data_IF_584804008914
#
_entry.id   IF_584804008914
#
_cell.length_a   1.000
_cell.length_b   1.000
_cell.length_c   1.000
_cell.angle_alpha   90.00
_cell.angle_beta   90.00
_cell.angle_gamma   90.00
#
_symmetry.space_group_name_H-M   'P 1'
#
loop_
_entity.id
_entity.type
_entity.pdbx_description
1 polymer ?
#
# COMPACT_ATOMS: atom_id res chain seq x y z
N UNK A 1 12.59 -3.03 -16.42
CA UNK A 1 12.05 -4.36 -16.54
C UNK A 1 10.99 -5.08 -16.64
N UNK A 2 10.37 -5.84 -17.16
CA UNK A 2 9.00 -5.61 -17.19
C UNK A 2 8.51 -6.46 -15.56
N UNK A 3 8.13 -6.39 -14.78
CA UNK A 3 7.10 -6.83 -13.65
C UNK A 3 6.59 -8.12 -13.37
N UNK A 4 7.38 -8.65 -12.45
CA UNK A 4 6.91 -9.94 -12.36
C UNK A 4 5.55 -10.28 -11.68
N UNK A 5 4.64 -9.51 -11.55
CA UNK A 5 3.36 -9.94 -10.55
C UNK A 5 2.80 -8.52 -10.75
N UNK A 6 1.58 -8.52 -11.28
CA UNK A 6 0.77 -7.12 -11.64
C UNK A 6 -0.37 -6.81 -10.95
N UNK A 7 -0.83 -6.23 -9.97
CA UNK A 7 -2.81 -6.44 -9.92
C UNK A 7 -2.94 -5.36 -9.71
N UNK A 8 -4.52 -5.37 -10.41
CA UNK A 8 -5.38 -4.77 -10.94
C UNK A 8 -6.24 -4.18 -9.68
N UNK A 9 -5.93 -2.78 -8.92
CA UNK A 9 -7.12 -2.35 -8.04
C UNK A 9 -8.52 -1.86 -8.40
N UNK A 10 -9.28 -2.92 -8.27
CA UNK A 10 -10.80 -2.60 -8.17
C UNK A 10 -11.65 -2.32 -7.20
N UNK A 11 -12.12 -0.96 -6.82
CA UNK A 11 -13.49 -1.16 -6.28
C UNK A 11 -14.85 -1.96 -6.21
N UNK A 12 -15.67 -2.39 -5.04
CA UNK A 12 -16.26 -3.18 -5.37
C UNK A 12 -17.65 -3.00 -4.95
N UNK A 13 -17.69 -1.93 -4.19
CA UNK A 13 -19.06 -1.27 -3.83
C UNK A 13 -19.26 0.10 -3.95
N UNK A 14 -19.98 0.89 -4.10
CA UNK A 14 -20.73 2.07 -4.15
C UNK A 14 -19.71 2.58 -3.54
N UNK A 15 -20.04 3.02 -1.98
CA UNK A 15 -19.25 3.33 -1.17
C UNK A 15 -17.53 3.59 -1.01
N UNK A 16 -16.99 3.04 -2.23
CA UNK A 16 -15.56 2.44 -2.26
C UNK A 16 -14.96 2.34 -0.83
N UNK A 17 -15.41 1.51 0.08
CA UNK A 17 -15.35 1.10 1.59
C UNK A 17 -14.34 -0.29 1.31
N UNK A 18 -14.94 -1.10 -0.25
CA UNK A 18 -14.39 -2.65 -0.13
C UNK A 18 -13.61 -2.60 -1.70
N UNK A 19 -12.25 -2.85 -2.35
CA UNK A 19 -11.64 -3.25 -2.94
C UNK A 19 -11.11 -4.62 -3.34
N UNK A 20 -10.82 -5.30 -4.71
CA UNK A 20 -10.02 -6.08 -4.96
C UNK A 20 -8.96 -5.68 -5.40
N UNK A 21 -7.98 -6.87 -5.18
CA UNK A 21 -6.32 -6.75 -5.87
C UNK A 21 -6.58 -7.98 -6.91
N UNK A 22 -6.35 -7.57 -8.11
CA UNK A 22 -7.25 -8.38 -8.91
C UNK A 22 -5.32 -8.76 -9.93
N UNK A 23 -5.10 -10.65 -10.25
CA UNK A 23 -3.77 -10.61 -10.90
C UNK A 23 -4.49 -10.14 -12.30
N UNK A 24 -3.76 -9.52 -13.39
CA UNK A 24 -4.03 -8.63 -14.57
C UNK A 24 -4.10 -10.15 -15.55
N UNK A 25 -3.22 -11.20 -14.92
CA UNK A 25 -3.10 -12.41 -16.23
C UNK A 25 -4.41 -13.41 -16.03
N UNK A 26 -5.34 -13.58 -15.19
CA UNK A 26 -6.47 -14.35 -14.97
C UNK A 26 -8.00 -13.48 -14.39
N UNK A 27 -7.22 -12.47 -14.05
CA UNK A 27 -8.46 -11.61 -13.97
C UNK A 27 -9.29 -11.96 -12.27
N UNK A 28 -8.47 -12.82 -11.44
CA UNK A 28 -9.01 -13.79 -10.34
C UNK A 28 -8.70 -12.47 -9.03
N UNK A 29 -9.35 -12.10 -7.88
CA UNK A 29 -9.09 -11.54 -6.68
C UNK A 29 -8.17 -12.51 -6.66
N UNK A 30 -6.94 -12.17 -6.13
CA UNK A 30 -5.69 -12.71 -5.32
C UNK A 30 -5.79 -12.15 -3.97
N UNK A 31 -6.42 -10.96 -3.66
CA UNK A 31 -6.15 -10.40 -2.28
C UNK A 31 -7.79 -9.36 -2.23
N UNK A 32 -8.23 -9.35 -1.24
CA UNK A 32 -9.74 -8.33 -0.89
C UNK A 32 -9.08 -7.23 0.14
N UNK A 33 -9.60 -6.27 -0.09
CA UNK A 33 -8.91 -5.00 0.60
C UNK A 33 -10.64 -4.28 1.70
N UNK A 34 -9.91 -4.42 2.47
CA UNK A 34 -11.20 -3.10 3.40
C UNK A 34 -10.57 -2.42 3.45
N UNK A 35 -11.23 -1.04 3.37
CA UNK A 35 -10.82 0.81 3.23
C UNK A 35 -12.05 1.15 4.52
N UNK A 36 -11.47 1.48 5.49
CA UNK A 36 -12.25 1.86 6.49
C UNK A 36 -11.94 3.74 6.61
N UNK A 37 -13.49 4.04 6.13
CA UNK A 37 -13.60 5.82 6.69
C UNK A 37 -13.13 6.30 8.08
N UNK A 38 -12.96 5.38 8.97
CA UNK A 38 -12.90 5.82 10.59
C UNK A 38 -11.22 6.11 10.00
N UNK A 39 -10.68 7.10 10.68
CA UNK A 39 -9.83 7.68 11.39
C UNK A 39 -10.06 7.07 12.77
N UNK A 40 -9.83 6.36 13.22
CA UNK A 40 -9.70 5.61 14.43
C UNK A 40 -8.92 6.80 15.62
N UNK A 41 -10.14 6.97 16.34
CA UNK A 41 -9.59 7.89 17.19
C UNK A 41 -8.20 7.63 17.72
N UNK A 42 -7.32 8.63 18.00
CA UNK A 42 -6.26 8.92 19.14
C UNK A 42 -6.70 8.20 20.20
N UNK A 43 -5.91 6.69 20.31
CA UNK A 43 -5.67 5.93 21.47
C UNK A 43 -6.99 5.04 21.17
N UNK A 44 -8.02 4.33 20.47
CA UNK A 44 -9.09 3.70 20.34
C UNK A 44 -8.41 2.11 20.43
N UNK A 45 -7.73 1.36 21.74
CA UNK A 45 -7.29 0.20 21.93
C UNK A 45 -8.75 -0.79 21.98
N UNK A 46 -9.40 -0.43 21.00
CA UNK A 46 -10.05 -1.90 20.50
C UNK A 46 -9.97 -2.33 19.28
N UNK A 47 -9.23 -3.47 19.66
CA UNK A 47 -8.94 -4.65 18.61
C UNK A 47 -10.71 -4.64 17.43
N UNK A 48 -10.12 -4.31 16.17
CA UNK A 48 -11.01 -4.36 15.41
C UNK A 48 -11.76 -3.47 14.62
N UNK A 49 -10.58 -2.12 14.55
CA UNK A 49 -11.03 -0.97 13.69
C UNK A 49 -9.76 -0.71 13.10
N UNK A 50 -9.72 -1.44 11.99
CA UNK A 50 -7.88 -0.69 11.35
C UNK A 50 -8.54 -0.19 9.70
N UNK A 51 -7.80 0.98 9.59
CA UNK A 51 -8.38 1.62 8.62
C UNK A 51 -8.00 1.36 7.01
N UNK A 52 -7.09 0.46 6.97
CA UNK A 52 -6.82 -0.95 6.30
C UNK A 52 -7.09 -2.09 6.68
N UNK A 53 -7.47 -3.34 6.07
CA UNK A 53 -7.46 -4.61 5.98
C UNK A 53 -7.08 -5.04 4.81
N UNK A 54 -6.28 -5.85 4.45
CA UNK A 54 -5.62 -7.29 3.82
C UNK A 54 -5.92 -8.24 4.00
N UNK A 55 -6.48 -9.12 2.98
CA UNK A 55 -6.97 -10.29 3.16
C UNK A 55 -6.89 -11.19 2.14
N UNK A 56 -6.41 -12.38 2.23
CA UNK A 56 -7.24 -13.63 1.16
C UNK A 56 -8.28 -13.36 1.13
N UNK A 57 -8.79 -13.99 -0.40
CA UNK A 57 -10.50 -13.53 -0.76
C UNK A 57 -10.98 -14.79 -0.69
N UNK A 58 -12.41 -14.75 0.10
CA UNK A 58 -13.74 -15.54 -0.05
C UNK A 58 -13.31 -17.02 -0.52
N UNK A 59 -13.45 -17.94 0.43
CA UNK A 59 -13.76 -18.01 1.81
C UNK A 59 -12.92 -18.19 2.83
N UNK A 60 -11.36 -17.78 2.77
CA UNK A 60 -10.61 -17.87 3.72
C UNK A 60 -10.84 -17.02 4.64
N UNK A 61 -10.64 -15.56 3.89
CA UNK A 61 -10.74 -14.11 4.74
C UNK A 61 -9.48 -14.17 5.84
N UNK A 62 -8.54 -15.02 5.65
CA UNK A 62 -7.21 -14.58 6.63
C UNK A 62 -6.70 -13.14 6.55
N UNK A 63 -6.35 -12.78 7.43
CA UNK A 63 -6.02 -11.35 7.70
C UNK A 63 -4.44 -11.33 7.31
N UNK A 64 -3.87 -10.94 6.23
CA UNK A 64 -2.54 -10.86 5.71
C UNK A 64 -1.87 -9.50 6.29
N UNK A 65 -2.72 -8.21 7.08
CA UNK A 65 -2.22 -7.27 7.68
C UNK A 65 -2.90 -6.32 7.38
N UNK A 66 -3.19 -5.07 8.69
CA UNK A 66 -3.79 -4.28 8.69
C UNK A 66 -2.80 -2.79 8.39
N UNK A 67 -3.51 -1.71 8.73
CA UNK A 67 -2.96 -0.45 8.62
C UNK A 67 -3.79 0.24 9.33
N UNK A 68 -3.16 1.08 10.58
CA UNK A 68 -4.03 1.80 11.19
C UNK A 68 -3.06 3.75 10.83
N UNK A 69 -3.99 4.56 10.53
CA UNK A 69 -3.63 6.21 10.50
C UNK A 69 -3.59 6.75 12.01
N UNK A 70 -2.51 7.41 12.65
CA UNK A 70 -2.81 8.16 13.57
C UNK A 70 -3.02 9.50 13.32
N UNK A 71 -4.14 10.26 12.83
CA UNK A 71 -3.97 11.91 12.40
C UNK A 71 -3.60 12.71 13.60
N UNK A 72 -2.84 12.87 14.40
CA UNK A 72 -2.67 13.68 15.36
C UNK A 72 -1.79 14.72 14.72
N UNK A 73 -0.89 14.79 14.30
CA UNK A 73 0.11 15.52 13.37
C UNK A 73 0.32 14.53 11.64
N UNK A 74 0.88 16.05 11.19
CA UNK A 74 1.58 15.07 9.62
C UNK A 74 2.83 14.47 9.64
N UNK A 75 3.04 14.89 10.96
CA UNK A 75 4.65 13.97 11.42
C UNK A 75 4.51 12.79 12.15
N UNK A 76 2.85 12.40 12.27
CA UNK A 76 2.62 10.93 13.20
C UNK A 76 3.03 9.71 12.35
N UNK A 77 3.63 8.90 12.39
CA UNK A 77 3.46 7.48 11.73
C UNK A 77 2.50 6.52 11.36
N UNK A 78 2.40 6.20 9.99
CA UNK A 78 1.45 5.14 9.63
C UNK A 78 2.02 3.95 10.31
N UNK A 79 1.21 3.42 10.67
CA UNK A 79 1.26 1.61 11.61
C UNK A 79 0.75 0.79 10.77
N UNK A 80 1.24 -0.25 10.69
CA UNK A 80 1.51 -1.37 9.69
C UNK A 80 1.50 -2.58 10.31
N UNK A 81 0.70 -3.74 10.41
CA UNK A 81 0.47 -4.98 11.02
C UNK A 81 0.97 -5.45 9.65
N UNK A 82 1.85 -6.69 10.03
CA UNK A 82 1.79 -7.96 9.13
C UNK A 82 1.57 -8.88 10.12
N UNK A 83 0.83 -10.12 9.48
CA UNK A 83 -0.30 -11.09 10.23
C UNK A 83 -1.57 -11.00 10.39
N UNK A 84 -1.89 -11.86 10.75
CA UNK A 84 -3.36 -12.08 11.60
C UNK A 84 -3.74 -11.46 12.66
N UNK A 85 -3.99 -10.49 12.83
CA UNK A 85 -4.33 -9.77 13.70
C UNK A 85 -5.45 -10.15 14.45
N UNK A 86 -6.29 -10.66 14.00
CA UNK A 86 -7.17 -11.29 14.63
C UNK A 86 -7.47 -12.83 14.69
N UNK A 87 -7.04 -13.34 14.84
CA UNK A 87 -6.42 -14.79 14.62
C UNK A 87 -5.29 -15.13 15.80
N UNK A 88 -4.20 -14.02 15.13
CA UNK A 88 -2.73 -14.11 16.28
C UNK A 88 -2.06 -12.69 16.47
N UNK A 89 -2.78 -12.56 17.25
CA UNK A 89 -2.48 -10.86 17.30
C UNK A 89 -1.00 -10.83 18.17
N UNK A 90 -0.46 -11.70 18.87
CA UNK A 90 0.81 -11.83 19.19
C UNK A 90 1.98 -12.39 18.54
N UNK A 91 1.68 -12.52 17.42
CA UNK A 91 2.35 -12.79 16.20
C UNK A 91 2.36 -11.59 14.94
N UNK A 92 1.87 -10.51 15.60
CA UNK A 92 1.65 -9.39 14.41
C UNK A 92 3.10 -8.73 15.01
N UNK A 93 3.78 -8.54 13.24
CA UNK A 93 4.99 -7.87 13.04
C UNK A 93 4.64 -6.17 13.13
N UNK A 94 4.83 -5.30 13.92
CA UNK A 94 4.11 -3.84 13.31
C UNK A 94 5.54 -3.19 12.91
N UNK A 95 5.56 -2.64 12.10
CA UNK A 95 6.20 -1.31 11.50
C UNK A 95 5.43 -0.09 11.32
N UNK A 96 6.39 0.80 10.82
CA UNK A 96 5.84 2.43 10.83
C UNK A 96 6.29 2.59 9.48
N UNK A 97 5.22 3.61 8.47
CA UNK A 97 5.71 4.36 7.85
C UNK A 97 5.98 5.56 8.43
N UNK A 98 7.38 6.39 7.99
CA UNK A 98 7.76 7.86 8.38
C UNK A 98 7.62 8.56 6.81
N UNK A 99 6.63 9.53 7.41
CA UNK A 99 6.71 11.43 6.07
C UNK A 99 7.96 11.35 6.38
N UNK A 100 8.89 11.85 5.05
CA UNK A 100 10.05 12.85 5.52
C UNK A 100 9.54 13.79 3.91
N UNK A 101 10.06 14.86 4.28
CA UNK A 101 10.41 15.67 3.25
C UNK A 101 11.73 15.58 3.21
N UNK A 102 12.18 15.15 1.26
CA UNK A 102 13.31 14.84 0.77
C UNK A 102 12.93 15.76 -0.83
N UNK A 103 14.24 16.86 -0.51
CA UNK A 103 14.37 17.78 -1.70
C UNK A 103 12.88 18.02 -1.98
N UNK A 104 11.82 18.62 -1.29
CA UNK A 104 10.94 19.49 -1.58
C UNK A 104 9.72 18.20 -1.89
N UNK A 105 10.00 16.99 -2.09
CA UNK A 105 9.02 16.11 -2.46
C UNK A 105 9.00 14.62 -1.02
N UNK A 106 7.65 14.57 -0.64
CA UNK A 106 7.51 13.80 0.38
C UNK A 106 7.48 12.42 -0.02
N UNK A 107 8.21 11.90 0.97
CA UNK A 107 8.58 10.68 0.85
C UNK A 107 8.12 10.14 1.97
N UNK A 108 8.13 8.49 1.73
CA UNK A 108 7.43 7.90 3.02
C UNK A 108 8.11 6.32 3.18
N UNK A 109 9.39 6.58 4.46
CA UNK A 109 9.74 5.88 4.42
C UNK A 109 9.38 4.53 5.28
N UNK A 110 10.01 3.48 5.02
CA UNK A 110 9.38 2.30 5.86
C UNK A 110 10.55 1.23 5.91
N UNK A 111 10.62 1.14 7.13
CA UNK A 111 11.97 -0.21 7.73
C UNK A 111 11.04 -1.43 7.84
N UNK A 112 11.32 -2.17 6.70
CA UNK A 112 11.27 -3.95 6.82
C UNK A 112 12.48 -5.16 7.59
N UNK A 113 12.59 -5.51 8.33
CA UNK A 113 12.80 -6.97 8.58
C UNK A 113 12.71 -8.08 7.30
N UNK A 114 13.53 -8.43 6.71
CA UNK A 114 13.26 -9.52 5.28
C UNK A 114 13.56 -11.00 6.44
N UNK A 115 14.04 -10.90 7.50
CA UNK A 115 14.59 -12.07 8.05
C UNK A 115 15.95 -12.29 8.13
N UNK A 116 16.73 -13.08 9.18
CA UNK A 116 17.57 -13.56 9.50
C UNK A 116 19.07 -13.01 8.28
N UNK A 117 18.35 -13.62 7.04
CA UNK A 117 19.61 -13.91 6.13
C UNK A 117 19.83 -12.49 5.30
N UNK A 118 18.69 -11.51 4.83
CA UNK A 118 18.50 -10.30 4.29
C UNK A 118 18.19 -9.24 5.26
N UNK A 119 18.55 -9.16 6.50
CA UNK A 119 17.94 -8.40 7.66
C UNK A 119 17.03 -7.66 7.65
N UNK A 120 17.54 -5.73 8.44
CA UNK A 120 16.14 -4.60 8.86
C UNK A 120 16.71 -4.08 7.20
N UNK A 121 16.00 -3.93 5.76
CA UNK A 121 15.96 -2.87 5.01
C UNK A 121 15.03 -1.79 4.51
N UNK A 122 15.84 -0.10 4.02
CA UNK A 122 14.72 0.59 4.53
C UNK A 122 14.26 0.72 2.80
N UNK A 123 12.97 1.30 2.77
CA UNK A 123 12.21 1.59 1.70
C UNK A 123 11.98 2.64 1.77
N UNK A 124 11.58 3.48 0.38
CA UNK A 124 11.05 4.85 -0.05
C UNK A 124 9.47 4.52 -0.85
N UNK A 125 8.73 4.77 -0.62
CA UNK A 125 7.46 5.19 -1.47
C UNK A 125 7.31 7.15 -1.54
N UNK A 126 7.52 6.99 -3.17
CA UNK A 126 7.99 8.28 -3.83
C UNK A 126 7.16 8.84 -4.84
N UNK A 127 6.57 10.01 -5.14
CA UNK A 127 5.68 9.91 -6.41
C UNK A 127 6.55 9.46 -7.41
N UNK A 128 5.94 9.67 -8.42
CA UNK A 128 7.03 8.92 -10.01
C UNK A 128 5.77 9.43 -11.36
N UNK A 129 6.52 10.53 -12.32
CA UNK A 129 6.16 10.72 -13.30
C UNK A 129 6.68 9.98 -14.34
N UNK A 130 7.57 8.96 -14.04
CA UNK A 130 8.02 7.88 -15.00
C UNK A 130 7.07 6.56 -15.19
N UNK A 131 6.37 6.51 -15.88
CA UNK A 131 5.36 5.95 -16.06
C UNK A 131 5.54 5.43 -17.53
N UNK A 132 5.42 3.89 -18.43
CA UNK A 132 5.14 3.85 -19.64
C UNK A 132 3.85 3.88 -20.41
N UNK A 133 3.85 4.22 -20.66
CA UNK A 133 2.56 4.01 -22.15
C UNK A 133 1.69 5.22 -21.56
N UNK A 134 2.00 5.96 -20.70
CA UNK A 134 1.42 7.25 -20.48
C UNK A 134 1.60 8.60 -21.56
N UNK A 135 1.02 9.34 -21.88
CA UNK A 135 1.31 10.63 -22.92
C UNK A 135 2.04 11.92 -21.50
N UNK A 136 2.82 12.72 -22.21
CA UNK A 136 3.34 13.41 -21.01
C UNK A 136 2.42 14.60 -20.18
N UNK A 137 1.12 14.36 -20.79
CA UNK A 137 0.15 15.40 -20.40
C UNK A 137 -0.68 14.92 -19.10
N UNK A 138 -0.53 13.61 -19.36
CA UNK A 138 -1.34 12.49 -18.39
C UNK A 138 -0.28 12.23 -17.38
N UNK A 139 0.94 12.41 -17.39
CA UNK A 139 1.50 11.87 -16.58
C UNK A 139 1.69 13.44 -15.09
N UNK A 140 1.84 14.71 -16.22
CA UNK A 140 1.45 15.71 -15.12
C UNK A 140 0.32 16.38 -14.71
N UNK A 141 -0.58 15.75 -14.50
CA UNK A 141 -2.38 15.79 -14.37
C UNK A 141 -2.59 14.38 -13.49
N UNK A 142 -1.66 13.27 -13.48
CA UNK A 142 -1.55 12.33 -12.71
C UNK A 142 -1.10 12.22 -11.19
N UNK A 143 -0.92 12.51 -10.46
CA UNK A 143 -0.28 12.83 -8.97
C UNK A 143 0.04 11.75 -8.28
N UNK A 144 -0.66 10.85 -8.48
CA UNK A 144 -0.84 9.72 -7.58
C UNK A 144 -0.10 8.49 -8.10
N UNK A 145 0.84 8.70 -9.09
CA UNK A 145 1.61 7.61 -9.25
C UNK A 145 2.52 7.34 -8.41
N UNK A 146 2.92 6.14 -7.83
CA UNK A 146 4.00 6.02 -6.91
C UNK A 146 5.31 4.94 -7.17
N UNK A 147 5.91 4.97 -7.04
CA UNK A 147 7.42 4.00 -6.49
C UNK A 147 7.71 3.60 -5.49
N UNK A 148 8.21 2.37 -4.87
CA UNK A 148 8.60 2.04 -3.88
C UNK A 148 10.45 1.77 -4.46
N UNK A 149 11.67 2.06 -4.00
CA UNK A 149 12.61 2.36 -4.10
C UNK A 149 13.61 1.58 -2.64
N UNK A 150 14.14 0.77 -2.73
CA UNK A 150 15.39 0.00 -1.84
C UNK A 150 16.01 1.27 -1.92
N UNK A 151 16.26 1.39 -0.28
CA UNK A 151 16.77 2.89 -0.11
C UNK A 151 18.51 2.85 -0.39
N UNK A 152 19.28 1.87 -0.07
CA UNK A 152 20.82 1.52 0.05
C UNK A 152 21.58 1.18 -1.73
N UNK A 153 20.59 0.62 -2.74
CA UNK A 153 21.23 -0.09 -3.98
C UNK A 153 19.96 1.18 -4.88
N UNK A 154 18.76 1.79 -4.56
CA UNK A 154 18.09 2.62 -5.30
C UNK A 154 17.22 2.01 -6.20
N UNK A 155 17.18 0.39 -6.19
CA UNK A 155 16.33 -0.56 -6.95
C UNK A 155 15.07 -0.03 -6.61
N UNK A 156 14.45 0.17 -7.91
CA UNK A 156 12.39 0.09 -7.93
C UNK A 156 12.56 -1.54 -7.50
N UNK A 157 11.73 -1.43 -6.68
CA UNK A 157 11.21 -2.62 -6.73
C UNK A 157 9.84 -2.92 -6.78
N UNK A 158 8.62 -1.92 -6.43
CA UNK A 158 7.45 -1.64 -6.91
C UNK A 158 6.78 -0.82 -7.76
N UNK A 159 6.12 -0.31 -8.20
CA UNK A 159 5.04 0.69 -8.55
C UNK A 159 3.52 0.74 -8.21
N UNK A 160 3.26 1.97 -8.35
CA UNK A 160 1.32 2.17 -8.43
C UNK A 160 1.69 3.04 -9.17
N UNK A 161 0.85 2.36 -10.65
CA UNK A 161 0.22 2.94 -11.47
C UNK A 161 -1.55 3.54 -11.69
N UNK A 162 -1.78 4.72 -11.05
CA UNK A 162 -2.70 5.37 -10.91
C UNK A 162 -3.88 5.36 -11.81
N UNK A 163 -4.80 4.73 -12.23
CA UNK A 163 -6.02 5.17 -13.08
C UNK A 163 -6.59 6.06 -13.02
N UNK A 164 -6.77 7.00 -13.54
CA UNK A 164 -7.40 8.55 -13.34
C UNK A 164 -8.78 8.67 -13.79
N UNK A 165 -8.89 7.94 -14.51
CA UNK A 165 -10.41 7.64 -15.28
C UNK A 165 -11.70 7.19 -14.36
N UNK A 166 -12.33 7.91 -13.95
CA UNK A 166 -13.91 7.23 -13.42
C UNK A 166 -14.44 6.01 -13.81
N UNK A 167 -14.10 5.31 -12.73
CA UNK A 167 -14.96 4.13 -12.63
C UNK A 167 -14.77 3.50 -11.55
N UNK A 168 -14.41 1.79 -11.37
CA UNK A 168 -14.24 1.23 -10.23
C UNK A 168 -13.08 0.79 -10.12
N UNK A 169 -11.91 0.74 -11.22
CA UNK A 169 -10.61 0.92 -11.71
C UNK A 169 -9.76 1.76 -10.84
N UNK A 170 -8.90 1.51 -9.80
CA UNK A 170 -8.18 2.93 -9.40
C UNK A 170 -6.57 2.73 -9.92
N UNK A 171 -6.09 1.96 -10.37
CA UNK A 171 -4.77 1.63 -10.57
C UNK A 171 -4.08 0.02 -10.38
N UNK A 172 -2.57 0.14 -10.86
CA UNK A 172 -2.07 -0.88 -10.75
C UNK A 172 -1.07 -1.22 -10.04
N UNK A 173 -0.82 -2.26 -9.11
CA UNK A 173 0.59 -2.42 -8.53
C UNK A 173 1.10 -3.24 -9.65
N UNK A 174 2.76 -3.31 -9.84
CA UNK A 174 3.71 -3.58 -10.81
C UNK A 174 4.59 -3.84 -9.57
N UNK A 175 4.89 -5.15 -9.33
CA UNK A 175 6.03 -5.72 -8.61
C UNK A 175 6.98 -6.07 -9.34
N UNK A 176 8.44 -5.54 -9.52
CA UNK A 176 9.72 -5.58 -10.06
C UNK A 176 9.95 -7.25 -8.96
N UNK A 177 10.70 -8.04 -9.47
CA UNK A 177 12.04 -9.16 -9.25
C UNK A 177 12.60 -8.14 -7.89
N UNK A 178 12.59 -9.11 -6.61
CA UNK A 178 12.96 -8.37 -5.50
C UNK A 178 13.28 -9.82 -4.61
N UNK A 179 14.29 -9.93 -3.66
CA UNK A 179 14.17 -11.11 -2.56
C UNK A 179 13.76 -10.52 -1.39
N UNK A 180 12.52 -10.27 -1.09
CA UNK A 180 11.92 -10.23 -0.04
C UNK A 180 11.25 -11.00 0.71
N UNK A 181 11.53 -11.86 0.40
CA UNK A 181 10.89 -13.22 1.52
C UNK A 181 9.41 -13.57 0.72
N UNK A 182 8.99 -14.33 1.77
CA UNK A 182 7.52 -14.82 1.42
C UNK A 182 6.32 -13.72 1.62
N UNK A 183 6.23 -12.85 2.19
CA UNK A 183 5.37 -12.06 2.74
C UNK A 183 5.83 -10.66 1.95
N UNK A 184 6.73 -10.74 1.11
CA UNK A 184 7.33 -9.74 -0.08
C UNK A 184 5.62 -8.73 -0.27
N UNK A 185 5.01 -9.39 -1.40
CA UNK A 185 3.86 -8.99 -1.59
C UNK A 185 2.86 -8.50 -0.83
N UNK A 186 2.57 -9.18 -0.07
CA UNK A 186 1.70 -8.54 1.53
C UNK A 186 2.22 -7.25 1.90
N UNK A 187 3.47 -7.33 2.21
CA UNK A 187 4.11 -5.99 2.38
C UNK A 187 4.19 -4.56 1.07
N UNK A 188 4.90 -5.01 0.38
CA UNK A 188 4.55 -4.03 -0.62
C UNK A 188 3.06 -3.25 -1.02
N UNK A 189 2.08 -4.46 -1.52
CA UNK A 189 0.22 -4.10 -1.41
C UNK A 189 -0.19 -3.31 -0.22
N UNK A 190 0.10 -4.02 0.84
CA UNK A 190 -0.19 -3.02 1.95
C UNK A 190 0.22 -1.69 2.55
N UNK A 191 1.62 -1.77 2.55
CA UNK A 191 2.12 -0.03 2.56
C UNK A 191 2.02 0.76 1.27
N UNK A 192 1.92 0.37 -0.13
CA UNK A 192 1.88 0.82 -0.67
C UNK A 192 0.20 1.95 -0.73
N UNK A 193 -0.56 0.84 -0.48
CA UNK A 193 -2.10 1.07 -0.04
C UNK A 193 -2.33 1.93 1.33
N UNK A 194 -1.78 1.81 2.50
CA UNK A 194 -0.94 2.59 3.27
C UNK A 194 -1.04 4.28 2.81
N UNK A 195 0.10 4.58 1.94
CA UNK A 195 0.94 5.69 1.64
C UNK A 195 -0.57 6.11 0.32
N UNK A 196 -1.25 5.83 -0.95
CA UNK A 196 -2.40 5.93 -1.16
C UNK A 196 -3.28 6.63 -0.59
N UNK A 197 -3.85 6.09 0.34
CA UNK A 197 -5.29 6.52 1.01
C UNK A 197 -4.59 7.42 2.23
N UNK A 198 -3.56 7.11 2.31
CA UNK A 198 -2.84 8.77 3.07
C UNK A 198 -2.64 10.15 2.34
N UNK A 199 -2.25 10.07 1.31
CA UNK A 199 -2.35 11.10 0.30
C UNK A 199 -3.48 11.71 -0.12
N UNK A 200 -4.59 10.63 -0.19
CA UNK A 200 -5.90 10.85 -0.86
C UNK A 200 -6.52 11.89 0.47
N UNK A 201 -6.12 11.20 1.92
CA UNK A 201 -6.95 11.98 2.94
C UNK A 201 -6.11 13.21 3.18
N UNK A 202 -4.68 13.17 3.03
CA UNK A 202 -4.16 14.51 3.52
C UNK A 202 -4.27 15.58 2.20
N UNK A 203 -4.76 15.20 1.29
CA UNK A 203 -5.54 16.19 0.10
C UNK A 203 -6.93 16.08 -0.34
N UNK A 204 -7.35 15.71 0.98
CA UNK A 204 -9.05 15.78 0.80
C UNK A 204 -9.94 15.25 -0.37
N UNK A 205 -9.11 14.29 -1.16
CA UNK A 205 -9.42 13.64 -2.29
C UNK A 205 -10.69 12.41 -1.54
N UNK A 206 -12.08 12.04 -2.48
CA UNK A 206 -12.51 11.13 -2.34
C UNK A 206 -12.83 10.32 -3.60
N UNK A 207 -12.48 9.20 -3.62
CA UNK A 207 -12.50 8.34 -5.12
C UNK A 207 -14.20 8.16 -5.39
#
# INVERSE_FOLDING_TARGET
MAPIKTYEMVTTNLKRTKAELRDINNGTASYEVDLSFATTDLRSSKPGRHAIVLQTPSPSNQTLGTCDFTFGSLSTPIHLGFGDSVASPDTVVWEDIYVREIAKQSGFEIGIDLGDFLGRKVFDWKRTSAVENKSTISQKMDGLHLKMVERETGVVVAKFVHNFMFGSKRGTFELEQFEGGNDWESVVLLSGLAVLEYMRKSQGWSW
#
